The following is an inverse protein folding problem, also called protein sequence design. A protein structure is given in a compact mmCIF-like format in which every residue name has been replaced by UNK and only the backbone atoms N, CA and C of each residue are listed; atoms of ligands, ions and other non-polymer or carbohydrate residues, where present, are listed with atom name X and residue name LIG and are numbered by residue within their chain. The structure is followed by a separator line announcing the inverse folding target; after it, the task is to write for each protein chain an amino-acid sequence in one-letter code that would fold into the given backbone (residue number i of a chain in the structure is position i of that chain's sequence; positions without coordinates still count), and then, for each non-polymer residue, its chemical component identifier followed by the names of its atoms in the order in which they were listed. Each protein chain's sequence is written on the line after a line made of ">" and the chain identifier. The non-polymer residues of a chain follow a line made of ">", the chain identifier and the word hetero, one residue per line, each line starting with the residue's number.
data_IF_273757608466
#
_entry.id   IF_273757608466
#
_cell.length_a   1.000
_cell.length_b   1.000
_cell.length_c   1.000
_cell.angle_alpha   90.00
_cell.angle_beta   90.00
_cell.angle_gamma   90.00
#
_symmetry.space_group_name_H-M   'P 1'
#
loop_
_entity.id
_entity.type
_entity.pdbx_description
1 polymer ?
#
# COMPACT_ATOMS: atom_id res chain seq x y z
N UNK A 1 30.13 -17.08 -19.30
CA UNK A 1 29.17 -15.71 -19.97
C UNK A 1 28.46 -15.24 -18.74
N UNK A 2 28.71 -13.69 -18.38
CA UNK A 2 27.37 -12.95 -17.69
C UNK A 2 26.36 -13.51 -18.50
N UNK A 3 25.43 -13.21 -17.60
CA UNK A 3 24.33 -13.27 -18.00
C UNK A 3 23.72 -12.40 -19.07
N UNK A 4 23.11 -11.96 -19.45
CA UNK A 4 22.11 -10.62 -20.47
C UNK A 4 20.99 -10.31 -19.81
N UNK A 5 21.20 -8.85 -19.30
CA UNK A 5 20.50 -8.15 -17.97
C UNK A 5 19.97 -7.06 -18.75
N UNK A 6 18.50 -7.60 -18.29
CA UNK A 6 17.22 -5.82 -18.54
C UNK A 6 17.16 -5.26 -17.37
N UNK A 7 17.40 -4.13 -17.35
CA UNK A 7 17.12 -2.98 -15.94
C UNK A 7 15.78 -2.47 -16.44
N UNK A 8 14.80 -2.55 -16.00
CA UNK A 8 13.57 -1.81 -16.30
C UNK A 8 13.06 -0.77 -15.01
N UNK A 9 12.75 0.37 -15.48
CA UNK A 9 12.45 1.66 -14.97
C UNK A 9 10.84 1.42 -14.79
N UNK A 10 9.97 1.11 -14.12
CA UNK A 10 9.25 1.59 -13.96
C UNK A 10 8.36 3.34 -13.46
N UNK A 11 7.65 4.02 -13.91
CA UNK A 11 7.61 5.79 -13.45
C UNK A 11 6.42 6.14 -13.94
N UNK A 12 6.11 7.03 -12.89
CA UNK A 12 5.10 7.76 -13.32
C UNK A 12 4.76 9.13 -12.38
N UNK A 13 5.25 10.21 -12.34
CA UNK A 13 5.43 11.48 -12.30
C UNK A 13 6.54 11.79 -11.23
N UNK A 14 7.50 11.62 -12.38
CA UNK A 14 8.90 11.55 -10.96
C UNK A 14 10.03 12.25 -12.07
N UNK A 15 9.24 13.48 -12.58
CA UNK A 15 10.46 14.18 -12.98
C UNK A 15 11.45 15.16 -12.12
N UNK A 16 11.75 14.95 -11.25
CA UNK A 16 12.43 15.22 -9.87
C UNK A 16 13.53 13.76 -10.06
N UNK A 17 13.24 12.63 -9.88
CA UNK A 17 14.16 11.56 -9.32
C UNK A 17 14.00 10.78 -10.87
N UNK A 18 13.67 10.83 -11.73
CA UNK A 18 13.87 9.33 -13.41
C UNK A 18 15.62 9.59 -13.47
N UNK A 19 16.03 10.79 -13.76
CA UNK A 19 17.23 11.21 -14.52
C UNK A 19 18.57 10.26 -13.32
N UNK A 20 18.01 10.40 -12.14
CA UNK A 20 19.25 10.05 -11.22
C UNK A 20 19.29 8.47 -11.19
N UNK A 21 18.05 7.51 -11.63
CA UNK A 21 17.92 6.36 -11.60
C UNK A 21 18.64 5.71 -13.25
N UNK A 22 18.64 6.20 -14.13
CA UNK A 22 18.43 6.58 -15.18
C UNK A 22 20.47 6.27 -15.46
N UNK A 23 20.76 7.56 -14.78
CA UNK A 23 22.74 7.34 -14.75
C UNK A 23 22.81 6.27 -13.61
N UNK A 24 22.49 5.67 -12.54
CA UNK A 24 22.80 4.74 -12.09
C UNK A 24 22.43 3.24 -12.96
N UNK A 25 21.90 3.12 -13.57
CA UNK A 25 21.54 1.92 -14.69
C UNK A 25 22.93 2.13 -15.46
N UNK A 26 23.22 2.79 -16.31
CA UNK A 26 23.93 3.55 -17.13
C UNK A 26 25.73 3.26 -17.02
N UNK A 27 25.45 3.58 -15.46
CA UNK A 27 26.86 3.38 -15.00
C UNK A 27 27.61 1.80 -14.70
N UNK A 28 26.61 0.98 -15.12
CA UNK A 28 26.73 -0.70 -14.42
C UNK A 28 28.08 -0.76 -15.70
N UNK A 29 29.23 -1.68 -15.35
CA UNK A 29 30.24 -1.95 -15.49
C UNK A 29 29.97 -3.36 -16.40
N UNK A 30 28.77 -3.82 -16.19
CA UNK A 30 28.04 -4.68 -16.96
C UNK A 30 27.21 -4.07 -17.91
N UNK A 31 27.17 -4.85 -19.24
CA UNK A 31 26.33 -4.50 -20.66
C UNK A 31 24.80 -4.42 -19.82
N UNK A 32 23.54 -3.60 -19.71
CA UNK A 32 22.81 -3.69 -19.31
C UNK A 32 21.45 -3.25 -20.97
N UNK A 33 20.10 -3.84 -20.92
CA UNK A 33 19.20 -3.75 -21.70
C UNK A 33 18.10 -2.40 -20.87
N UNK A 34 18.02 -1.31 -21.38
CA UNK A 34 17.56 -0.64 -20.61
C UNK A 34 16.07 -0.18 -20.98
N UNK A 35 14.90 -1.09 -20.35
CA UNK A 35 13.55 -0.51 -20.89
C UNK A 35 12.79 0.70 -19.89
N UNK A 36 12.22 1.05 -20.33
CA UNK A 36 11.62 2.62 -19.11
C UNK A 36 9.47 1.94 -20.18
N UNK A 37 8.99 2.04 -18.66
CA UNK A 37 7.56 2.19 -18.73
C UNK A 37 6.73 3.14 -17.74
N UNK A 38 6.92 4.23 -18.72
CA UNK A 38 6.00 5.47 -18.04
C UNK A 38 4.69 4.86 -18.26
N UNK A 39 3.86 5.29 -16.67
CA UNK A 39 2.30 5.17 -16.24
C UNK A 39 1.80 6.60 -17.23
N UNK A 40 2.07 6.66 -18.29
CA UNK A 40 1.82 8.16 -18.67
C UNK A 40 1.65 9.14 -17.83
N UNK A 41 3.00 9.49 -17.40
CA UNK A 41 3.28 10.91 -16.74
C UNK A 41 2.71 12.37 -17.40
N UNK A 42 2.40 13.34 -16.68
CA UNK A 42 1.75 14.53 -16.59
C UNK A 42 2.47 15.24 -16.47
N UNK A 43 3.70 15.38 -15.99
CA UNK A 43 4.47 16.38 -15.59
C UNK A 43 5.76 16.24 -16.24
N UNK A 44 7.12 16.78 -15.82
CA UNK A 44 8.25 16.64 -16.90
C UNK A 44 9.20 15.53 -16.96
N UNK A 45 8.39 14.23 -16.48
CA UNK A 45 9.13 12.56 -16.48
C UNK A 45 10.14 12.15 -17.85
N UNK A 46 9.22 12.58 -18.81
CA UNK A 46 9.71 12.15 -20.19
C UNK A 46 10.50 13.19 -21.06
N UNK A 47 10.29 14.31 -20.52
CA UNK A 47 11.43 15.34 -20.60
C UNK A 47 12.60 15.19 -20.18
N UNK A 48 12.86 14.46 -18.67
CA UNK A 48 13.80 14.16 -17.85
C UNK A 48 14.54 13.03 -18.89
N UNK A 49 13.52 12.18 -18.99
CA UNK A 49 14.50 10.82 -20.00
C UNK A 49 15.00 11.32 -21.55
N UNK A 50 14.48 12.20 -22.06
CA UNK A 50 15.16 12.85 -23.10
C UNK A 50 16.65 13.19 -23.40
N UNK A 51 17.78 13.36 -22.24
CA UNK A 51 18.92 12.89 -22.53
C UNK A 51 19.72 11.69 -22.77
N UNK A 52 19.13 10.95 -22.49
CA UNK A 52 19.31 9.17 -22.18
C UNK A 52 18.43 8.46 -23.18
N UNK A 53 18.06 8.96 -24.28
CA UNK A 53 17.12 8.56 -24.94
C UNK A 53 17.78 7.31 -26.24
N UNK A 54 18.70 7.79 -26.43
CA UNK A 54 19.98 6.94 -27.85
C UNK A 54 20.16 5.62 -27.08
N UNK A 55 20.03 5.60 -25.47
CA UNK A 55 20.67 4.52 -24.32
C UNK A 55 19.13 3.72 -23.82
N UNK A 56 18.33 4.20 -24.10
CA UNK A 56 17.26 3.03 -23.81
C UNK A 56 16.65 2.37 -24.73
N UNK A 57 16.84 1.32 -24.78
CA UNK A 57 16.52 0.17 -25.89
C UNK A 57 14.82 0.20 -25.87
N UNK A 58 14.10 0.52 -25.48
CA UNK A 58 12.20 1.02 -25.39
C UNK A 58 12.16 1.05 -23.96
N UNK A 59 11.26 2.47 -24.51
CA UNK A 59 10.55 3.49 -23.65
C UNK A 59 8.94 3.63 -24.45
N UNK A 60 8.22 3.20 -23.66
CA UNK A 60 6.60 3.15 -23.72
C UNK A 60 5.85 4.16 -22.78
N UNK A 61 5.21 4.92 -23.14
CA UNK A 61 4.03 5.51 -22.10
C UNK A 61 2.93 5.57 -22.53
N UNK A 62 2.27 4.93 -21.57
CA UNK A 62 0.98 4.72 -21.19
C UNK A 62 0.37 4.26 -20.00
N UNK A 63 -1.25 4.40 -19.69
CA UNK A 63 -1.55 4.18 -18.59
C UNK A 63 -1.62 2.84 -17.82
N UNK A 64 -1.33 3.17 -16.61
CA UNK A 64 -1.65 0.97 -16.33
C UNK A 64 -2.24 1.12 -15.05
N UNK A 65 -2.69 0.09 -14.11
CA UNK A 65 -2.83 0.05 -13.28
C UNK A 65 -2.29 -0.31 -11.91
N UNK A 66 -1.01 0.50 -12.07
CA UNK A 66 -0.18 0.48 -11.17
C UNK A 66 1.11 -0.13 -11.16
N UNK A 67 2.28 0.10 -10.60
CA UNK A 67 3.66 0.08 -10.84
C UNK A 67 3.83 -1.69 -11.41
N UNK A 68 2.63 -2.94 -10.30
CA UNK A 68 3.05 -4.19 -11.31
C UNK A 68 2.39 -4.56 -12.46
N UNK A 69 1.90 -3.33 -12.93
CA UNK A 69 1.15 -3.44 -14.12
C UNK A 69 2.14 -3.31 -15.22
N UNK A 70 2.85 -1.75 -14.89
CA UNK A 70 3.90 -1.22 -15.54
C UNK A 70 5.40 -2.69 -15.24
N UNK A 71 5.51 -3.24 -14.03
CA UNK A 71 6.61 -4.03 -14.28
C UNK A 71 6.12 -5.49 -14.75
N UNK A 72 5.08 -5.93 -15.21
CA UNK A 72 4.69 -7.11 -16.22
C UNK A 72 4.78 -6.71 -17.56
N UNK A 73 4.38 -5.58 -17.85
CA UNK A 73 4.88 -4.58 -19.25
C UNK A 73 5.54 -4.43 -19.60
N UNK A 74 6.77 -4.77 -18.87
CA UNK A 74 7.87 -4.15 -18.88
C UNK A 74 8.80 -5.62 -19.49
N UNK A 75 8.76 -6.85 -18.35
CA UNK A 75 8.86 -8.02 -18.78
C UNK A 75 8.67 -8.70 -20.01
N UNK A 76 7.44 -8.32 -20.40
CA UNK A 76 7.08 -8.49 -21.83
C UNK A 76 7.74 -7.56 -22.90
N UNK A 77 8.41 -6.61 -22.77
CA UNK A 77 9.23 -5.87 -23.73
C UNK A 77 10.67 -6.30 -23.86
N UNK A 78 11.38 -6.09 -22.62
CA UNK A 78 12.29 -7.21 -22.49
C UNK A 78 12.81 -8.15 -22.92
N UNK A 79 13.97 -8.04 -23.73
CA UNK A 79 15.02 -9.48 -24.50
C UNK A 79 16.03 -10.10 -23.52
N UNK A 80 16.41 -9.51 -22.17
CA UNK A 80 17.46 -9.93 -21.17
C UNK A 80 17.15 -11.83 -21.22
N UNK A 81 18.20 -11.96 -20.88
CA UNK A 81 17.73 -13.48 -19.69
C UNK A 81 17.31 -13.54 -18.23
N UNK A 82 17.47 -12.62 -17.60
CA UNK A 82 17.40 -11.75 -16.50
C UNK A 82 16.40 -10.28 -16.35
N UNK A 83 15.73 -10.16 -15.54
CA UNK A 83 15.44 -8.63 -15.60
C UNK A 83 15.46 -8.50 -14.67
N UNK A 84 15.83 -7.62 -14.18
CA UNK A 84 15.46 -6.32 -12.47
C UNK A 84 14.70 -5.20 -12.67
N UNK A 85 13.89 -4.89 -12.11
CA UNK A 85 13.19 -3.31 -11.50
C UNK A 85 14.07 -2.29 -10.82
N UNK A 86 13.98 -1.40 -11.34
CA UNK A 86 14.63 -0.26 -10.65
C UNK A 86 13.70 1.01 -10.40
N UNK A 87 12.56 1.51 -9.57
CA UNK A 87 11.61 2.40 -9.97
C UNK A 87 12.41 3.64 -9.64
N UNK A 88 11.71 4.88 -10.38
CA UNK A 88 12.38 6.22 -10.51
C UNK A 88 12.63 6.70 -9.14
N UNK A 89 14.28 7.03 -8.88
CA UNK A 89 14.35 7.49 -7.25
C UNK A 89 15.43 6.57 -6.72
N UNK A 90 15.12 5.47 -7.22
CA UNK A 90 16.22 4.01 -6.30
C UNK A 90 17.31 3.94 -7.75
N UNK A 91 18.67 3.54 -6.78
CA UNK A 91 20.28 3.23 -7.71
C UNK A 91 20.16 2.07 -7.24
N UNK A 92 21.21 1.85 -7.93
CA UNK A 92 22.06 0.73 -7.67
C UNK A 92 23.33 1.43 -6.14
N UNK A 93 23.79 0.61 -5.71
CA UNK A 93 25.39 0.95 -4.52
C UNK A 93 26.42 1.06 -5.04
N UNK A 94 26.15 0.25 -6.30
CA UNK A 94 28.01 0.70 -7.08
C UNK A 94 27.83 0.64 -8.59
N UNK A 95 28.70 0.86 -9.50
CA UNK A 95 29.12 0.43 -10.99
C UNK A 95 29.05 -1.52 -10.97
N UNK A 96 29.69 -1.72 -9.55
CA UNK A 96 29.56 -3.21 -9.57
C UNK A 96 28.94 -3.83 -9.58
N UNK A 97 27.28 -3.05 -8.64
CA UNK A 97 26.21 -4.15 -8.27
C UNK A 97 25.69 -5.16 -8.88
N UNK A 98 25.60 -5.31 -10.38
CA UNK A 98 25.18 -6.46 -11.23
C UNK A 98 25.96 -7.19 -11.40
N UNK A 99 27.59 -7.06 -11.51
CA UNK A 99 28.09 -7.69 -11.45
C UNK A 99 28.56 -8.80 -10.70
N UNK A 100 28.83 -7.82 -9.21
CA UNK A 100 28.92 -8.68 -8.13
C UNK A 100 27.37 -9.58 -7.91
N UNK A 101 26.14 -9.10 -7.73
CA UNK A 101 24.59 -10.20 -7.91
C UNK A 101 24.62 -11.66 -8.91
N UNK A 102 25.85 -11.07 -10.10
CA UNK A 102 25.91 -12.39 -10.94
C UNK A 102 27.13 -13.46 -10.62
N UNK A 103 27.96 -12.68 -9.97
CA UNK A 103 29.73 -13.55 -9.78
C UNK A 103 29.41 -15.11 -9.83
N UNK A 104 28.44 -15.45 -8.60
CA UNK A 104 28.60 -16.53 -8.26
C UNK A 104 27.11 -17.51 -8.59
N UNK A 105 26.49 -16.49 -9.40
CA UNK A 105 25.43 -17.31 -9.50
C UNK A 105 25.23 -18.24 -10.21
N UNK A 106 24.80 -19.65 -9.81
CA UNK A 106 25.15 -20.66 -10.91
C UNK A 106 23.84 -21.25 -12.02
N UNK A 107 23.97 -20.95 -13.10
CA UNK A 107 23.67 -20.80 -14.21
C UNK A 107 22.71 -21.69 -14.43
N UNK A 108 22.23 -22.68 -13.65
CA UNK A 108 20.65 -22.56 -13.37
C UNK A 108 19.75 -21.81 -13.04
N UNK A 109 20.29 -20.61 -11.90
CA UNK A 109 18.97 -20.41 -11.27
C UNK A 109 18.34 -19.89 -11.87
N UNK A 110 16.86 -19.69 -11.35
CA UNK A 110 15.80 -18.71 -11.76
C UNK A 110 15.59 -17.73 -11.22
N UNK A 111 15.98 -17.09 -9.97
CA UNK A 111 15.86 -16.15 -9.13
C UNK A 111 17.08 -15.45 -8.31
N UNK A 112 18.04 -14.93 -8.67
CA UNK A 112 19.09 -14.48 -7.90
C UNK A 112 18.73 -12.80 -7.55
N UNK A 113 19.03 -12.89 -6.02
CA UNK A 113 18.77 -11.64 -5.02
C UNK A 113 20.04 -11.53 -4.26
N UNK A 114 20.14 -10.12 -3.98
CA UNK A 114 21.25 -9.65 -2.58
C UNK A 114 20.34 -8.67 -1.75
N UNK A 115 21.50 -7.97 -1.01
CA UNK A 115 21.00 -6.67 0.28
C UNK A 115 20.49 -5.93 -0.41
N UNK A 116 19.72 -4.59 0.65
CA UNK A 116 19.39 -3.56 0.23
C UNK A 116 19.70 -2.61 0.98
N UNK A 117 19.58 -1.06 0.86
CA UNK A 117 19.82 -0.26 1.92
C UNK A 117 18.30 0.76 1.74
N UNK A 118 17.96 0.94 2.65
CA UNK A 118 16.60 2.02 2.85
C UNK A 118 17.12 3.69 2.78
N UNK A 119 17.15 4.43 2.16
CA UNK A 119 17.39 5.77 2.37
C UNK A 119 16.04 6.39 2.89
N UNK A 120 16.18 7.13 3.89
CA UNK A 120 14.99 7.61 5.09
C UNK A 120 15.08 8.95 4.88
N UNK A 121 14.16 9.36 5.08
CA UNK A 121 13.84 11.46 4.73
C UNK A 121 14.94 11.99 5.25
N UNK A 122 15.21 11.27 6.40
CA UNK A 122 16.08 11.96 7.28
C UNK A 122 17.79 12.00 6.57
N UNK A 123 17.67 11.37 5.42
CA UNK A 123 19.21 11.16 4.75
C UNK A 123 20.16 9.81 5.67
N UNK A 124 19.48 9.17 6.08
CA UNK A 124 20.01 7.77 7.12
C UNK A 124 19.52 7.02 6.10
N UNK A 125 20.64 5.81 6.56
CA UNK A 125 21.02 4.57 5.41
C UNK A 125 20.22 3.65 6.24
N UNK A 126 19.36 2.50 6.12
CA UNK A 126 19.26 1.42 6.69
C UNK A 126 19.39 0.20 6.19
N UNK A 127 20.20 -0.59 6.68
CA UNK A 127 20.80 -1.56 5.64
C UNK A 127 19.85 -3.11 6.11
N UNK A 128 19.44 -3.81 5.18
CA UNK A 128 18.80 -4.45 4.80
C UNK A 128 19.37 -5.79 4.25
N UNK A 129 18.86 -6.75 5.46
CA UNK A 129 19.87 -8.09 4.67
C UNK A 129 18.44 -9.22 4.41
N UNK A 130 18.47 -9.49 3.11
CA UNK A 130 17.77 -10.34 2.74
C UNK A 130 18.10 -11.55 3.26
N UNK A 131 17.01 -12.31 3.54
CA UNK A 131 16.83 -13.74 4.68
C UNK A 131 16.93 -15.26 3.59
N UNK A 132 17.25 -15.81 3.63
CA UNK A 132 17.28 -17.13 2.89
C UNK A 132 16.08 -17.67 2.39
N UNK A 133 15.41 -17.65 1.46
CA UNK A 133 13.97 -17.82 1.10
C UNK A 133 13.35 -19.33 1.31
N UNK A 134 14.71 -19.58 1.81
CA UNK A 134 14.08 -21.45 2.76
C UNK A 134 13.92 -21.12 3.86
N UNK A 135 13.78 -20.51 3.92
CA UNK A 135 13.71 -20.24 6.00
C UNK A 135 12.46 -19.65 5.59
N UNK A 136 12.52 -18.31 4.79
CA UNK A 136 11.20 -17.75 4.84
C UNK A 136 9.66 -18.78 4.34
N UNK A 137 9.81 -19.58 3.62
CA UNK A 137 8.90 -20.59 3.11
C UNK A 137 8.99 -21.27 4.30
N UNK A 138 10.13 -22.13 5.25
CA UNK A 138 9.44 -22.71 6.16
C UNK A 138 8.60 -22.06 7.43
N UNK A 139 8.80 -20.37 7.40
CA UNK A 139 8.17 -19.82 8.12
C UNK A 139 6.30 -19.33 8.21
N UNK A 140 6.37 -19.19 6.69
CA UNK A 140 5.33 -19.19 6.10
C UNK A 140 4.86 -20.25 5.76
N UNK A 141 4.72 -21.59 5.59
CA UNK A 141 3.72 -22.62 6.04
C UNK A 141 3.81 -23.04 7.37
N UNK A 142 4.19 -23.15 7.90
CA UNK A 142 4.03 -22.97 10.05
C UNK A 142 3.37 -22.02 10.10
N UNK A 143 3.01 -21.19 9.56
CA UNK A 143 2.52 -20.06 9.96
C UNK A 143 3.00 -19.05 11.12
N UNK A 144 4.40 -19.60 11.52
CA UNK A 144 5.30 -18.74 12.55
C UNK A 144 5.92 -17.13 11.96
N UNK A 145 5.08 -17.07 11.56
CA UNK A 145 5.51 -15.66 10.86
C UNK A 145 5.54 -14.07 12.12
N UNK A 146 6.75 -13.45 11.89
CA UNK A 146 6.92 -12.02 12.64
C UNK A 146 7.42 -11.22 11.46
N UNK A 147 7.75 -10.07 12.08
CA UNK A 147 8.08 -8.80 11.19
C UNK A 147 9.93 -8.98 10.60
N UNK A 148 10.87 -9.89 11.19
CA UNK A 148 11.74 -10.44 10.34
C UNK A 148 11.25 -11.46 9.31
N UNK A 149 10.64 -12.26 9.47
CA UNK A 149 10.82 -12.72 8.23
C UNK A 149 9.61 -12.44 7.16
N UNK A 150 9.08 -11.27 7.51
CA UNK A 150 8.55 -10.27 6.53
C UNK A 150 9.57 -9.16 5.71
N UNK A 151 10.14 -8.88 6.06
CA UNK A 151 11.29 -7.47 6.13
C UNK A 151 11.82 -8.19 5.51
N UNK A 152 12.49 -9.87 6.00
CA UNK A 152 13.47 -9.94 5.09
C UNK A 152 13.40 -10.43 3.56
N UNK A 153 11.93 -10.46 3.44
CA UNK A 153 11.91 -10.67 2.00
C UNK A 153 13.08 -9.86 0.90
N UNK A 154 13.47 -10.19 -0.12
CA UNK A 154 14.03 -9.25 -0.94
C UNK A 154 13.65 -8.44 -1.99
N UNK A 155 13.76 -7.41 -1.51
CA UNK A 155 12.93 -5.88 -2.43
C UNK A 155 13.52 -6.60 -3.93
N UNK A 156 12.67 -5.84 -5.07
CA UNK A 156 12.23 -5.62 -6.43
C UNK A 156 13.96 -5.31 -7.15
N UNK A 157 14.12 -4.02 -6.38
CA UNK A 157 15.51 -3.63 -6.79
C UNK A 157 17.09 -3.93 -6.25
N UNK A 158 16.82 -4.94 -5.32
CA UNK A 158 17.90 -6.20 -5.06
C UNK A 158 17.56 -7.79 -5.83
N UNK A 159 16.78 -8.11 -6.94
CA UNK A 159 16.80 -9.11 -6.92
C UNK A 159 16.58 -9.42 -8.84
N UNK A 160 16.60 -9.93 -9.45
CA UNK A 160 16.58 -10.52 -10.40
C UNK A 160 15.68 -11.71 -10.63
N UNK A 161 15.29 -11.68 -11.93
CA UNK A 161 14.42 -12.37 -11.90
C UNK A 161 14.18 -13.28 -13.35
N UNK A 162 14.34 -14.62 -14.16
CA UNK A 162 14.92 -14.92 -15.35
C UNK A 162 13.29 -14.40 -15.62
N UNK A 163 13.65 -13.46 -16.93
CA UNK A 163 12.45 -12.77 -17.88
C UNK A 163 11.50 -13.43 -18.20
N UNK A 164 11.78 -14.68 -18.83
CA UNK A 164 10.63 -15.64 -19.48
C UNK A 164 9.86 -16.21 -18.06
N UNK A 165 9.87 -16.32 -16.63
CA UNK A 165 8.89 -16.59 -16.30
C UNK A 165 8.29 -15.60 -15.63
N UNK A 166 8.91 -14.00 -15.41
CA UNK A 166 7.55 -12.84 -14.94
C UNK A 166 7.03 -12.20 -16.63
N UNK A 167 7.76 -13.19 -17.97
CA UNK A 167 6.95 -12.67 -19.34
C UNK A 167 5.59 -13.54 -19.15
N UNK A 168 5.98 -14.66 -18.61
CA UNK A 168 4.43 -15.65 -18.97
C UNK A 168 3.35 -15.92 -17.81
N UNK A 169 4.22 -15.61 -16.49
CA UNK A 169 3.32 -15.10 -15.10
C UNK A 169 4.16 -14.30 -14.14
N UNK A 170 3.50 -13.05 -14.64
CA UNK A 170 3.97 -11.92 -13.93
C UNK A 170 3.29 -11.69 -12.74
N UNK A 171 3.51 -10.58 -12.03
CA UNK A 171 3.20 -10.34 -10.60
C UNK A 171 1.16 -10.01 -10.71
N UNK A 172 0.86 -10.46 -9.70
CA UNK A 172 -0.40 -10.77 -9.55
C UNK A 172 -1.40 -9.16 -8.97
N UNK A 173 -2.06 -8.33 -10.36
CA UNK A 173 -2.68 -7.00 -9.92
C UNK A 173 -3.69 -7.06 -8.85
N UNK A 174 -4.25 -8.36 -8.41
CA UNK A 174 -5.32 -7.99 -6.95
C UNK A 174 -3.97 -7.78 -6.02
N UNK A 175 -2.82 -7.46 -5.96
CA UNK A 175 -2.04 -7.22 -4.85
C UNK A 175 -1.23 -5.61 -5.79
N UNK A 176 -1.81 -4.61 -4.96
CA UNK A 176 -1.25 -3.65 -5.02
C UNK A 176 -0.01 -2.69 -4.49
N UNK A 177 0.40 -3.73 -3.31
CA UNK A 177 1.86 -3.53 -2.69
C UNK A 177 2.68 -4.39 -2.74
N UNK A 178 2.25 -5.81 -2.31
CA UNK A 178 3.22 -6.88 -1.99
C UNK A 178 3.30 -7.98 -3.11
N UNK A 179 3.01 -7.46 -4.41
CA UNK A 179 2.79 -8.72 -5.40
C UNK A 179 3.94 -8.87 -5.95
N UNK A 180 5.22 -8.57 -5.25
CA UNK A 180 6.95 -9.20 -5.38
C UNK A 180 6.97 -10.47 -4.32
N UNK A 181 6.39 -10.01 -2.93
CA UNK A 181 6.38 -10.80 -2.11
C UNK A 181 5.61 -12.04 -2.24
N UNK A 182 4.55 -11.68 -2.75
CA UNK A 182 3.20 -12.89 -3.42
C UNK A 182 4.05 -13.51 -4.29
N UNK A 183 4.84 -12.96 -5.46
CA UNK A 183 5.06 -13.53 -6.17
C UNK A 183 6.59 -14.82 -6.19
N UNK A 184 6.98 -13.71 -5.26
CA UNK A 184 8.63 -14.88 -4.49
C UNK A 184 7.65 -16.09 -4.05
N UNK A 185 7.00 -16.17 -3.09
CA UNK A 185 6.07 -17.06 -2.52
C UNK A 185 5.52 -17.94 -3.88
N UNK A 186 4.76 -17.28 -4.52
CA UNK A 186 4.95 -18.19 -6.16
C UNK A 186 5.78 -19.21 -6.43
N UNK A 187 6.96 -18.39 -6.73
CA UNK A 187 8.25 -19.12 -7.64
C UNK A 187 8.29 -19.94 -6.42
N UNK A 188 8.48 -20.06 -5.44
CA UNK A 188 8.98 -20.78 -4.22
C UNK A 188 8.12 -22.27 -4.28
N UNK A 189 6.50 -22.13 -4.35
CA UNK A 189 5.82 -22.75 -4.63
C UNK A 189 6.03 -23.34 -6.10
N UNK A 190 6.40 -22.75 -7.14
CA UNK A 190 6.63 -24.34 -8.07
C UNK A 190 7.97 -24.42 -8.44
N UNK A 191 8.54 -24.72 -7.45
CA UNK A 191 10.35 -24.79 -6.80
C UNK A 191 11.10 -24.87 -7.94
N UNK A 192 10.94 -23.20 -8.51
CA UNK A 192 11.88 -22.46 -8.81
C UNK A 192 13.46 -22.51 -7.83
N UNK A 193 14.72 -22.53 -8.93
CA UNK A 193 15.87 -22.25 -8.41
C UNK A 193 16.44 -20.96 -8.14
N UNK A 194 16.59 -20.67 -6.75
CA UNK A 194 17.17 -19.42 -6.37
C UNK A 194 18.09 -19.53 -6.18
N UNK A 195 19.30 -18.08 -5.92
CA UNK A 195 20.21 -17.95 -5.46
C UNK A 195 20.36 -16.80 -4.80
N UNK A 196 20.97 -16.90 -3.62
CA UNK A 196 21.53 -15.69 -2.51
C UNK A 196 22.98 -15.27 -2.55
N UNK A 197 22.40 -13.99 -3.07
CA UNK A 197 23.80 -13.72 -3.65
C UNK A 197 24.97 -13.07 -2.50
N UNK A 198 24.32 -12.91 -0.90
CA UNK A 198 25.36 -12.29 0.00
C UNK A 198 26.19 -11.10 -0.31
N UNK A 199 25.45 -9.81 -0.79
CA UNK A 199 26.25 -8.63 -1.61
C UNK A 199 24.75 -7.47 -1.12
N UNK A 200 25.88 -6.43 -1.56
CA UNK A 200 24.47 -5.28 -1.57
C UNK A 200 24.36 -5.17 -2.76
N UNK A 201 23.29 -4.73 -3.43
CA UNK A 201 23.01 -4.33 -4.62
C UNK A 201 22.27 -3.07 -5.14
N UNK A 202 20.96 -2.72 -4.13
CA UNK A 202 20.47 -1.30 -4.58
C UNK A 202 20.08 -0.63 -3.01
N UNK A 203 20.15 0.59 -3.38
CA UNK A 203 19.16 1.67 -2.35
C UNK A 203 18.00 2.30 -2.63
N UNK A 204 17.11 1.76 -1.97
CA UNK A 204 15.65 2.28 -2.51
C UNK A 204 14.83 3.47 -1.77
N UNK A 205 14.51 4.48 -2.08
CA UNK A 205 14.42 5.47 -1.02
C UNK A 205 13.02 5.41 -0.58
N UNK A 206 12.60 5.87 0.55
CA UNK A 206 11.55 6.06 1.38
C UNK A 206 10.34 6.89 0.61
N UNK A 207 9.27 6.75 0.75
CA UNK A 207 8.20 7.40 0.60
C UNK A 207 7.78 7.05 -1.06
N UNK A 208 8.13 5.51 -1.08
CA UNK A 208 7.08 4.40 -1.96
C UNK A 208 6.17 4.26 -1.87
N UNK A 209 5.08 3.75 -2.54
CA UNK A 209 3.43 3.22 -2.20
C UNK A 209 3.49 2.52 -0.96
N UNK A 210 4.81 1.49 -0.98
CA UNK A 210 3.93 0.90 0.46
C UNK A 210 4.20 1.61 2.04
N UNK A 211 5.12 2.73 1.81
CA UNK A 211 5.12 3.92 2.73
C UNK A 211 4.14 4.26 3.33
N UNK A 212 2.83 5.48 1.77
CA UNK A 212 2.36 5.16 2.18
C UNK A 212 1.03 5.08 2.09
N UNK A 213 0.92 3.75 2.02
CA UNK A 213 -0.42 2.62 2.70
C UNK A 213 0.08 1.61 3.03
N UNK A 214 0.33 2.06 4.26
CA UNK A 214 1.21 0.55 5.48
C UNK A 214 0.08 -0.15 6.20
N UNK A 215 -1.42 0.38 5.65
CA UNK A 215 -2.65 -0.41 6.13
C UNK A 215 -2.31 -2.00 5.36
N UNK A 216 -2.90 -1.03 3.92
CA UNK A 216 -2.95 -2.14 2.42
C UNK A 216 -2.10 -2.88 2.45
N UNK A 217 -0.44 -2.44 2.90
CA UNK A 217 0.84 -3.26 2.96
C UNK A 217 0.66 -4.80 3.82
N UNK A 218 -0.16 -4.12 5.20
CA UNK A 218 -0.14 -5.31 5.91
C UNK A 218 -1.18 -6.01 5.95
N UNK A 219 -2.55 -5.54 5.45
CA UNK A 219 -3.82 -6.38 4.91
C UNK A 219 -3.10 -7.28 3.72
N UNK A 220 -2.10 -6.79 2.60
CA UNK A 220 -1.62 -7.69 1.62
C UNK A 220 -0.89 -8.98 1.91
N UNK A 221 -0.14 -8.55 3.10
CA UNK A 221 1.29 -9.30 3.71
C UNK A 221 -0.27 -10.72 4.53
N UNK A 222 -0.88 -10.21 5.32
CA UNK A 222 -1.80 -11.34 5.99
C UNK A 222 -2.60 -11.70 4.47
N UNK A 223 -3.24 -11.73 3.50
CA UNK A 223 -3.88 -12.09 2.60
C UNK A 223 -2.67 -13.32 2.07
N UNK A 224 -1.87 -13.04 1.40
CA UNK A 224 -0.64 -13.31 1.24
C UNK A 224 -0.57 -14.65 2.12
N UNK A 225 -0.02 -14.48 3.27
CA UNK A 225 0.69 -15.32 4.39
C UNK A 225 -0.30 -16.33 4.97
N UNK A 226 -1.69 -16.13 5.03
CA UNK A 226 -2.93 -16.74 5.46
C UNK A 226 -2.72 -17.74 4.27
N UNK A 227 -2.65 -17.78 2.96
CA UNK A 227 -3.05 -18.12 1.78
C UNK A 227 -2.08 -19.33 1.71
N UNK A 228 -1.03 -18.83 1.81
CA UNK A 228 0.51 -19.56 2.21
C UNK A 228 0.71 -20.40 2.99
N UNK A 229 0.21 -20.29 4.44
CA UNK A 229 0.47 -21.31 5.75
C UNK A 229 -1.17 -22.28 5.67
N UNK A 230 -1.65 -22.02 4.92
CA UNK A 230 -3.47 -23.03 4.48
C UNK A 230 -3.78 -23.30 5.98
N UNK A 231 -3.84 -24.75 6.33
CA UNK A 231 -4.35 -25.28 7.94
C UNK A 231 -3.63 -24.40 8.91
N UNK A 232 -2.46 -23.99 8.14
CA UNK A 232 -1.70 -23.47 9.60
C UNK A 232 -1.93 -21.31 9.55
N UNK A 233 -3.11 -21.20 8.85
CA UNK A 233 -3.62 -19.44 8.99
C UNK A 233 -4.19 -19.60 10.25
N UNK A 234 -4.25 -20.01 10.93
CA UNK A 234 -4.82 -19.32 12.54
C UNK A 234 -3.59 -18.70 12.92
N UNK A 235 -2.46 -19.08 13.35
CA UNK A 235 -1.36 -18.78 13.32
C UNK A 235 -1.30 -17.26 12.89
N UNK A 236 -0.92 -17.24 11.48
CA UNK A 236 -1.18 -15.74 10.63
C UNK A 236 -2.07 -14.87 11.40
N UNK A 237 -3.05 -15.69 11.30
CA UNK A 237 -4.82 -14.31 11.75
C UNK A 237 -3.62 -13.68 13.70
N UNK A 238 -3.59 -14.57 13.91
CA UNK A 238 -3.08 -14.37 15.47
C UNK A 238 -2.04 -13.27 15.61
N UNK A 239 -1.42 -13.36 14.46
CA UNK A 239 -0.12 -12.28 14.62
C UNK A 239 -0.26 -11.13 14.20
N UNK A 240 -1.17 -11.30 12.81
CA UNK A 240 -2.06 -9.95 12.53
C UNK A 240 -2.88 -9.40 13.43
N UNK A 241 -3.73 -10.27 14.56
CA UNK A 241 -4.55 -9.34 15.15
C UNK A 241 -4.05 -8.38 16.35
N UNK A 242 -3.25 -9.25 16.92
CA UNK A 242 -2.11 -8.65 17.91
C UNK A 242 -1.68 -7.33 17.57
N UNK A 243 -0.38 -7.59 16.83
CA UNK A 243 0.25 -6.50 15.79
C UNK A 243 -0.57 -5.46 14.89
N UNK A 244 -1.15 -5.60 14.04
CA UNK A 244 -1.84 -4.87 13.44
C UNK A 244 -3.54 -4.96 13.08
N UNK A 245 -3.80 -3.70 14.36
CA UNK A 245 -5.76 -3.65 14.71
C UNK A 245 -6.31 -3.79 13.48
N UNK A 246 -7.45 -4.72 12.95
CA UNK A 246 -7.69 -5.29 12.06
C UNK A 246 -9.15 -5.15 11.51
N UNK A 247 -8.81 -5.54 9.91
CA UNK A 247 -10.64 -5.26 9.07
C UNK A 247 -9.95 -5.77 8.02
N UNK A 248 -9.26 -7.11 8.03
CA UNK A 248 -7.91 -7.55 6.84
C UNK A 248 -8.67 -8.88 5.88
N UNK A 249 -10.22 -8.73 5.87
CA UNK A 249 -10.80 -9.66 4.80
C UNK A 249 -11.12 -9.17 3.49
N UNK A 250 -11.22 -7.77 3.42
CA UNK A 250 -11.95 -7.85 1.84
C UNK A 250 -10.47 -7.11 0.93
N UNK A 251 -10.94 -7.73 -0.54
CA UNK A 251 -9.97 -7.38 -1.35
C UNK A 251 -9.28 -6.61 -1.80
N UNK A 252 -8.47 -5.81 -2.22
CA UNK A 252 -7.66 -4.35 -2.46
C UNK A 252 -8.73 -4.26 -3.61
N UNK A 253 -9.16 -4.21 -4.53
CA UNK A 253 -10.27 -3.74 -5.50
C UNK A 253 -11.65 -3.28 -4.48
N UNK A 254 -12.01 -4.08 -3.79
CA UNK A 254 -13.14 -3.83 -3.00
C UNK A 254 -12.62 -2.68 -2.24
N UNK A 255 -11.37 -2.85 -1.59
CA UNK A 255 -11.41 -1.76 -0.65
C UNK A 255 -11.25 -0.26 -1.43
N UNK A 256 -10.55 0.03 -2.41
CA UNK A 256 -10.14 0.62 -3.26
C UNK A 256 -11.62 1.39 -3.63
N UNK A 257 -12.56 0.42 -3.69
CA UNK A 257 -14.21 1.12 -4.57
C UNK A 257 -14.88 1.61 -2.73
N UNK A 258 -14.27 0.70 -1.64
CA UNK A 258 -15.19 1.34 -0.23
C UNK A 258 -14.41 2.72 0.22
N UNK A 259 -12.95 3.04 -0.29
CA UNK A 259 -12.30 4.41 -0.06
C UNK A 259 -13.07 5.13 -0.19
N UNK A 260 -12.68 5.07 -2.40
CA UNK A 260 -13.47 6.23 -2.82
C UNK A 260 -15.30 6.26 -2.30
N UNK A 261 -16.24 5.59 -2.52
CA UNK A 261 -17.25 5.50 -1.75
C UNK A 261 -17.34 6.48 -0.49
N UNK A 262 -16.29 6.12 0.39
CA UNK A 262 -16.00 6.61 2.02
C UNK A 262 -15.80 8.28 1.74
N UNK A 263 -14.97 8.45 0.62
CA UNK A 263 -14.47 9.49 0.54
C UNK A 263 -15.66 10.85 -0.04
N UNK A 264 -15.85 10.10 -1.32
CA UNK A 264 -17.22 11.01 -1.95
C UNK A 264 -18.17 11.43 -0.99
N UNK A 265 -18.46 10.26 0.05
CA UNK A 265 -19.46 10.31 0.62
C UNK A 265 -19.04 12.04 1.92
N UNK A 266 -18.44 12.33 1.97
CA UNK A 266 -18.21 13.30 2.42
C UNK A 266 -17.99 12.83 4.30
N UNK A 267 -18.89 11.79 4.81
CA UNK A 267 -18.97 11.84 5.96
C UNK A 267 -17.82 11.07 6.76
N UNK A 268 -16.71 10.99 5.97
CA UNK A 268 -15.18 10.32 7.05
C UNK A 268 -14.29 11.41 6.78
N UNK A 269 -14.25 12.33 8.15
CA UNK A 269 -13.43 13.73 8.02
C UNK A 269 -11.68 13.29 8.56
N UNK A 270 -11.12 13.12 7.24
CA UNK A 270 -10.08 12.50 7.09
C UNK A 270 -8.83 13.40 8.12
N UNK A 271 -8.97 14.43 8.17
CA UNK A 271 -8.09 15.60 9.18
C UNK A 271 -8.35 15.52 10.57
N UNK A 272 -9.73 15.33 10.95
CA UNK A 272 -10.14 15.00 12.33
C UNK A 272 -9.67 13.75 12.92
N UNK A 273 -10.00 12.41 11.93
CA UNK A 273 -9.40 11.25 12.28
C UNK A 273 -8.00 11.04 12.46
N UNK A 274 -7.02 11.72 11.29
CA UNK A 274 -5.56 11.55 12.08
C UNK A 274 -5.46 12.12 13.00
N UNK A 275 -5.72 13.41 13.20
CA UNK A 275 -5.47 14.03 14.61
C UNK A 275 -6.01 13.89 15.85
N UNK A 276 -7.08 12.76 15.98
CA UNK A 276 -7.53 11.96 16.65
C UNK A 276 -6.94 10.84 17.57
N UNK A 277 -6.91 9.70 16.63
CA UNK A 277 -5.91 8.56 16.49
C UNK A 277 -5.03 8.75 16.37
N UNK A 278 -3.95 9.99 15.98
CA UNK A 278 -2.54 10.05 15.66
C UNK A 278 -2.28 9.18 14.83
N UNK A 279 -2.84 9.41 13.39
CA UNK A 279 -2.16 8.58 12.19
C UNK A 279 -1.58 9.01 11.13
N UNK A 280 0.28 8.97 11.23
CA UNK A 280 0.79 9.51 10.40
C UNK A 280 0.42 9.58 8.86
N UNK A 281 1.32 10.95 8.76
CA UNK A 281 0.78 11.53 7.10
C UNK A 281 1.32 10.21 6.07
N UNK A 282 1.72 9.49 6.30
CA UNK A 282 2.02 8.44 5.16
C UNK A 282 0.59 7.41 5.02
N UNK A 283 0.00 7.37 5.92
CA UNK A 283 -1.05 6.46 6.07
C UNK A 283 -2.44 6.91 6.01
N UNK A 284 -3.22 6.50 4.69
CA UNK A 284 -4.44 7.06 4.35
C UNK A 284 -5.71 6.65 5.30
N UNK A 285 -5.94 7.49 5.85
CA UNK A 285 -6.95 7.05 6.87
C UNK A 285 -8.12 6.67 6.90
N UNK A 286 -8.48 6.91 5.80
CA UNK A 286 -9.85 5.76 5.37
C UNK A 286 -9.59 4.78 5.34
N UNK A 287 -8.42 4.00 5.20
CA UNK A 287 -7.75 2.65 4.76
C UNK A 287 -7.42 2.32 6.00
N UNK A 288 -7.16 2.83 6.47
CA UNK A 288 -6.86 2.64 8.35
C UNK A 288 -8.41 2.34 9.04
N UNK A 289 -8.83 3.04 8.65
CA UNK A 289 -10.40 3.04 9.59
C UNK A 289 -11.16 1.38 8.96
N UNK A 290 -11.07 1.12 7.08
CA UNK A 290 -11.77 0.42 6.65
C UNK A 290 -11.03 -1.33 6.97
N UNK A 291 -9.80 -0.66 7.35
CA UNK A 291 -8.95 -2.07 7.78
C UNK A 291 -8.48 -2.37 9.14
N UNK A 292 -9.23 -1.64 10.57
CA UNK A 292 -8.95 -1.44 11.46
C UNK A 292 -10.00 -0.58 11.99
N UNK A 293 -9.69 0.51 12.21
CA UNK A 293 -10.74 1.61 12.83
C UNK A 293 -12.19 1.59 13.49
N UNK A 294 -13.01 0.95 12.22
CA UNK A 294 -14.21 0.73 12.48
C UNK A 294 -14.28 -0.65 13.46
N UNK A 295 -13.36 -1.93 13.72
CA UNK A 295 -12.99 -2.93 14.78
C UNK A 295 -12.71 -2.18 16.03
N UNK A 296 -11.56 -1.48 15.81
CA UNK A 296 -11.31 -0.92 16.86
C UNK A 296 -12.60 0.12 17.78
N UNK A 297 -13.95 0.37 17.30
CA UNK A 297 -14.26 0.88 17.58
C UNK A 297 -14.26 2.88 17.24
N UNK A 298 -12.96 3.08 16.66
CA UNK A 298 -13.16 3.80 16.12
C UNK A 298 -13.93 4.67 15.26
N UNK A 299 -14.16 6.02 15.34
CA UNK A 299 -15.53 7.31 15.14
C UNK A 299 -14.70 7.81 13.57
N UNK A 300 -15.44 7.92 12.51
CA UNK A 300 -15.20 8.40 11.37
C UNK A 300 -15.67 9.66 11.46
N UNK A 301 -16.14 10.46 12.28
CA UNK A 301 -16.59 12.10 12.15
C UNK A 301 -16.82 12.06 14.07
N UNK A 302 -16.79 13.23 14.40
CA UNK A 302 -17.58 13.76 15.64
C UNK A 302 -19.02 13.22 16.18
N UNK A 303 -19.77 12.77 14.71
CA UNK A 303 -21.47 12.55 15.10
C UNK A 303 -21.68 11.44 14.51
N UNK A 304 -20.59 10.86 14.09
CA UNK A 304 -20.53 9.15 14.18
C UNK A 304 -20.22 8.28 15.42
N UNK A 305 -20.90 7.70 16.39
CA UNK A 305 -20.00 7.41 17.12
C UNK A 305 -20.40 5.50 16.60
N UNK A 306 -19.89 4.61 16.53
CA UNK A 306 -19.34 3.28 15.62
C UNK A 306 -19.59 2.17 16.74
N UNK A 307 -19.36 2.49 17.98
CA UNK A 307 -19.79 1.93 19.49
C UNK A 307 -21.40 1.53 19.30
N UNK A 308 -22.29 2.89 19.45
CA UNK A 308 -23.47 3.09 19.48
C UNK A 308 -24.68 2.75 18.06
N UNK A 309 -23.71 2.77 16.93
CA UNK A 309 -24.56 2.48 15.67
C UNK A 309 -24.58 0.82 15.29
N UNK A 310 -23.13 -0.11 16.06
CA UNK A 310 -22.97 -1.15 15.85
C UNK A 310 -24.15 -1.81 17.24
N UNK A 311 -24.16 -1.08 18.92
CA UNK A 311 -25.49 -1.57 19.40
C UNK A 311 -26.78 -1.02 18.91
N UNK A 312 -26.85 -0.57 18.04
CA UNK A 312 -28.64 -0.31 17.57
C UNK A 312 -28.59 -1.43 16.64
N UNK A 313 -27.94 -1.61 15.80
CA UNK A 313 -27.76 -2.00 14.33
C UNK A 313 -27.19 -3.41 14.58
N UNK A 314 -28.18 -4.71 15.09
CA UNK A 314 -27.56 -5.73 15.43
C UNK A 314 -27.35 -6.94 14.15
N UNK A 315 -28.09 -6.52 12.85
CA UNK A 315 -28.26 -6.65 11.66
C UNK A 315 -26.78 -6.66 11.28
N UNK A 316 -26.35 -5.27 10.93
CA UNK A 316 -25.09 -4.85 10.74
C UNK A 316 -24.01 -5.63 11.05
N UNK A 317 -23.86 -5.52 12.91
CA UNK A 317 -22.63 -6.23 13.72
C UNK A 317 -22.84 -7.47 13.40
N UNK A 318 -23.80 -8.25 13.17
CA UNK A 318 -23.92 -9.80 12.74
C UNK A 318 -23.63 -10.23 11.31
N UNK A 319 -23.77 -9.04 10.67
CA UNK A 319 -22.92 -8.81 9.02
C UNK A 319 -21.67 -8.86 9.05
N UNK A 320 -20.79 -8.37 10.29
CA UNK A 320 -19.74 -7.88 10.13
C UNK A 320 -19.28 -6.44 9.34
N UNK A 321 -20.62 -5.80 8.60
CA UNK A 321 -20.33 -5.20 7.93
C UNK A 321 -19.58 -3.51 8.05
N UNK A 322 -18.61 -3.23 7.41
CA UNK A 322 -18.05 -1.82 7.95
C UNK A 322 -19.07 -0.93 8.54
N UNK A 323 -18.71 -0.31 9.59
CA UNK A 323 -20.46 0.66 10.41
C UNK A 323 -20.79 2.17 9.24
N UNK A 324 -19.52 2.69 9.07
CA UNK A 324 -19.52 3.59 8.45
C UNK A 324 -20.19 3.22 6.76
N UNK A 325 -19.41 2.43 6.22
CA UNK A 325 -20.14 2.17 4.67
C UNK A 325 -21.73 1.79 4.60
N UNK A 326 -21.89 0.93 5.97
CA UNK A 326 -23.05 0.55 5.56
C UNK A 326 -23.99 1.62 5.84
N UNK A 327 -23.83 2.50 6.88
CA UNK A 327 -24.57 3.65 6.81
C UNK A 327 -24.79 4.30 5.59
N UNK A 328 -23.27 4.85 4.70
CA UNK A 328 -23.25 5.62 3.28
C UNK A 328 -24.32 4.30 2.32
N UNK A 329 -24.49 3.48 2.62
CA UNK A 329 -25.10 2.35 1.18
C UNK A 329 -26.44 2.41 2.18
N UNK A 330 -26.68 2.41 3.06
CA UNK A 330 -27.92 1.63 3.25
C UNK A 330 -28.52 2.66 4.67
N UNK A 331 -28.12 2.69 5.59
CA UNK A 331 -28.42 3.79 7.06
C UNK A 331 -28.53 4.59 6.96
N UNK A 332 -28.15 6.03 5.73
CA UNK A 332 -28.72 7.20 5.90
C UNK A 332 -29.97 7.36 4.61
N UNK A 333 -30.56 6.40 4.09
CA UNK A 333 -31.95 6.10 3.52
C UNK A 333 -32.97 5.84 4.44
N UNK A 334 -32.29 4.65 5.30
CA UNK A 334 -32.96 4.04 6.36
C UNK A 334 -32.84 4.91 7.50
N UNK A 335 -32.50 6.10 7.54
CA UNK A 335 -32.45 6.95 8.79
C UNK A 335 -31.89 6.23 10.27
N UNK A 336 -30.79 5.75 10.44
CA UNK A 336 -30.36 5.09 11.36
C UNK A 336 -29.47 6.30 11.96
N UNK A 337 -29.95 6.23 13.29
CA UNK A 337 -29.05 7.36 14.13
C UNK A 337 -27.55 6.39 14.47
N UNK A 338 -26.52 7.76 14.06
CA UNK A 338 -25.45 7.29 14.17
C UNK A 338 -24.96 8.08 15.61
N UNK A 339 -25.64 8.80 16.67
CA UNK A 339 -24.74 9.37 17.43
C UNK A 339 -26.05 9.17 18.41
N UNK A 340 -25.63 9.07 20.05
CA UNK A 340 -26.55 9.43 20.52
C UNK A 340 -26.66 10.60 21.71
N UNK A 341 -27.95 11.10 20.35
CA UNK A 341 -28.43 12.86 20.52
C UNK A 341 -28.89 12.91 21.64
N UNK A 342 -29.97 11.93 22.20
CA UNK A 342 -30.64 11.95 23.41
C UNK A 342 -29.79 12.16 24.52
N UNK A 343 -28.73 11.64 24.74
CA UNK A 343 -28.10 12.37 25.50
C UNK A 343 -26.98 13.01 25.73
N UNK A 344 -26.54 13.79 24.50
CA UNK A 344 -25.54 14.97 24.11
C UNK A 344 -26.14 15.89 24.99
N UNK A 345 -24.77 16.64 25.28
CA UNK A 345 -24.71 17.87 26.40
C UNK A 345 -24.33 19.03 25.81
N UNK A 346 -24.56 19.90 25.99
CA UNK A 346 -23.77 21.16 25.67
C UNK A 346 -23.75 21.39 24.19
N UNK A 347 -22.31 22.07 23.41
CA UNK A 347 -22.46 22.29 22.13
C UNK A 347 -23.00 21.61 21.37
N UNK A 348 -22.92 20.26 21.13
CA UNK A 348 -23.68 18.57 20.42
C UNK A 348 -25.21 18.70 20.87
N UNK A 349 -25.24 19.20 21.62
CA UNK A 349 -27.00 19.38 22.13
C UNK A 349 -27.56 20.32 21.03
N UNK A 350 -26.75 21.57 21.37
CA UNK A 350 -27.64 22.62 20.45
C UNK A 350 -27.32 22.24 19.32
N UNK A 351 -26.48 21.71 18.55
CA UNK A 351 -26.65 21.38 16.89
C UNK A 351 -28.19 20.85 16.37
N UNK A 352 -28.85 20.43 17.66
CA UNK A 352 -30.79 19.50 17.78
C UNK A 352 -31.57 21.23 16.92
N UNK A 353 -31.13 22.39 17.31
CA UNK A 353 -31.68 23.39 16.81
C UNK A 353 -32.15 23.46 15.29
N UNK A 354 -30.76 22.86 14.88
CA UNK A 354 -30.18 23.07 13.19
C UNK A 354 -30.59 21.63 12.61
N UNK A 355 -30.65 21.12 13.46
CA UNK A 355 -30.44 19.16 12.80
C UNK A 355 -31.76 18.10 13.70
N UNK A 356 -32.63 17.50 12.93
CA UNK A 356 -33.40 16.31 13.40
C UNK A 356 -32.77 15.21 12.87
N UNK A 357 -32.40 14.48 13.93
CA UNK A 357 -31.45 13.02 13.76
C UNK A 357 -32.54 11.88 12.98
N UNK A 358 -33.92 12.07 13.25
CA UNK A 358 -34.53 11.01 12.67
C UNK A 358 -35.74 11.52 11.76
N UNK A 359 -35.17 12.36 11.26
CA UNK A 359 -35.59 12.96 9.17
C UNK A 359 -34.54 13.11 8.53
N UNK A 360 -33.38 13.75 8.97
CA UNK A 360 -32.76 14.05 8.59
C UNK A 360 -31.18 13.08 8.23
N UNK A 361 -30.21 13.40 7.76
CA UNK A 361 -29.55 12.14 7.28
C UNK A 361 -28.07 12.99 7.92
N UNK A 362 -26.57 12.54 8.05
CA UNK A 362 -25.60 13.00 8.77
C UNK A 362 -24.97 13.52 7.65
N UNK A 363 -25.11 13.46 6.80
CA UNK A 363 -24.31 14.59 6.04
C UNK A 363 -25.09 16.44 6.06
N UNK A 364 -26.71 16.28 6.33
CA UNK A 364 -27.02 17.57 5.84
C UNK A 364 -26.57 18.11 7.20
N UNK A 365 -26.27 17.34 8.23
CA UNK A 365 -25.50 17.96 9.66
C UNK A 365 -24.43 18.29 9.24
N UNK A 366 -23.53 17.57 9.15
CA UNK A 366 -22.30 18.16 8.23
C UNK A 366 -22.10 19.76 7.50
N UNK A 367 -22.83 19.34 6.56
CA UNK A 367 -23.01 20.58 5.56
C UNK A 367 -23.44 21.70 6.37
N UNK A 368 -23.96 21.79 7.04
CA UNK A 368 -24.66 22.63 8.13
C UNK A 368 -24.04 23.10 8.57
N UNK A 369 -23.13 22.29 9.86
CA UNK A 369 -22.34 22.82 10.69
C UNK A 369 -20.45 23.51 9.82
N UNK A 370 -20.48 22.76 8.77
CA UNK A 370 -19.54 23.23 7.83
C UNK A 370 -19.35 24.62 7.42
N UNK A 371 -20.62 25.47 7.46
CA UNK A 371 -20.98 27.17 7.36
C UNK A 371 -21.66 27.33 8.64
N UNK A 372 -21.28 27.22 9.56
CA UNK A 372 -21.88 27.75 10.42
C UNK A 372 -20.47 29.01 11.17
N UNK A 373 -20.88 30.40 11.67
CA UNK A 373 -20.36 31.11 11.97
C UNK A 373 -19.81 31.05 13.07
N UNK A 374 -19.17 31.72 13.87
CA UNK A 374 -18.29 31.76 15.03
C UNK A 374 -19.69 33.05 15.97
N UNK A 375 -20.33 33.54 15.49
CA UNK A 375 -21.17 33.81 16.23
C UNK A 375 -22.50 32.84 16.07
N UNK A 376 -22.58 32.05 15.19
CA UNK A 376 -23.87 31.23 15.49
C UNK A 376 -23.87 29.82 16.21
N UNK A 377 -21.80 29.75 16.44
CA UNK A 377 -21.47 28.94 16.93
C UNK A 377 -21.52 29.28 18.73
N UNK A 378 -20.95 30.80 18.81
CA UNK A 378 -21.45 31.03 20.33
C UNK A 378 -23.01 31.66 20.56
N UNK A 379 -23.91 31.09 19.94
CA UNK A 379 -25.23 31.00 19.69
C UNK A 379 -26.13 29.91 20.21
N UNK A 380 -25.48 29.03 19.15
CA UNK A 380 -25.43 27.43 19.89
C UNK A 380 -25.16 26.61 20.75
N UNK A 381 -24.20 27.03 21.59
CA UNK A 381 -23.76 26.87 22.78
C UNK A 381 -24.01 27.69 24.17
N UNK A 382 -25.07 28.80 23.94
CA UNK A 382 -25.70 29.17 24.83
C UNK A 382 -26.90 28.49 24.67
N UNK A 383 -27.34 28.22 23.98
CA UNK A 383 -29.12 27.41 23.93
C UNK A 383 -28.90 26.56 24.80
N UNK A 384 -27.68 25.58 24.03
CA UNK A 384 -27.51 24.28 24.70
C UNK A 384 -26.90 24.15 26.52
N UNK A 385 -26.37 25.66 27.01
CA UNK A 385 -26.63 25.80 27.91
C UNK A 385 -27.52 26.06 29.31
N UNK A 386 -28.62 26.82 28.18
CA UNK A 386 -30.03 27.39 28.91
C UNK A 386 -31.08 25.96 28.96
N UNK A 387 -30.72 25.17 27.92
CA UNK A 387 -31.90 24.00 28.22
C UNK A 387 -31.56 22.94 28.85
N UNK A 388 -30.26 23.07 29.63
CA UNK A 388 -29.73 21.46 30.48
C UNK A 388 -29.07 21.10 29.97
#
# INVERSE_FOLDING_TARGET
>A
MSPRISVAVVTRNAEASVAGTLRSILAQTVPVELVVVDGASTDGTLAACAPFRARIATLVSEPDAGPYDAMNKAARLATGEFILYMNAGDCFVSEEALADLFRHAPPGADFVYGHHFYLRDDGSLEWHRAADLGFIRRQALSGQVDFHTIAGMPCHQASATRRAILAAQGYDLSYRIAADHARIHRMLAEGLDYHHADVDVAVYVQGGLSARQEALCFHEWYRMLAAVAGENAPAVHRFFAEHVRPGIADPPEAIARQVALLRESGLFMEGWYRSVYRIPERVDPIEHYLYGGARALAWPNPFFDTAHYLERNADVRRAGMNPLLHYVLHGAKQRRITYPWESSRGWVRGLLAIFDPHREALDVLLDRVARLTPAEVAELERRAIAEG
#
